data_IF_307243739958
#
_entry.id   IF_307243739958
#
_cell.length_a   1.000
_cell.length_b   1.000
_cell.length_c   1.000
_cell.angle_alpha   90.00
_cell.angle_beta   90.00
_cell.angle_gamma   90.00
#
_symmetry.space_group_name_H-M   'P 1'
#
loop_
_entity.id
_entity.type
_entity.pdbx_description
1 polymer ?
#
# COMPACT_ATOMS: atom_id res chain seq x y z
N UNK A 1 13.30 -10.62 32.36
CA UNK A 1 13.32 -11.25 30.63
C UNK A 1 12.87 -11.61 30.39
N UNK A 2 11.60 -12.52 31.19
CA UNK A 2 10.08 -12.27 30.34
C UNK A 2 9.23 -10.94 29.46
N UNK A 3 9.43 -10.17 30.55
CA UNK A 3 8.56 -8.70 29.54
C UNK A 3 9.67 -8.41 28.05
N UNK A 4 11.14 -8.39 28.16
CA UNK A 4 11.36 -8.27 27.12
C UNK A 4 11.51 -8.63 25.92
N UNK A 5 11.28 -10.29 26.10
CA UNK A 5 10.90 -11.47 25.53
C UNK A 5 9.61 -11.07 24.64
N UNK A 6 8.45 -10.83 25.53
CA UNK A 6 6.94 -10.65 24.67
C UNK A 6 7.31 -9.21 24.14
N UNK A 7 7.65 -8.60 24.59
CA UNK A 7 8.22 -7.34 23.68
C UNK A 7 8.25 -7.63 22.08
N UNK A 8 9.78 -8.20 22.30
CA UNK A 8 10.52 -8.72 21.03
C UNK A 8 9.59 -9.35 19.78
N UNK A 9 8.67 -10.49 20.59
CA UNK A 9 7.70 -11.31 20.08
C UNK A 9 6.59 -10.13 19.42
N UNK A 10 5.91 -8.70 19.77
CA UNK A 10 5.26 -8.20 19.30
C UNK A 10 6.18 -6.92 18.40
N UNK A 11 7.12 -6.72 18.33
CA UNK A 11 7.93 -5.82 17.65
C UNK A 11 8.30 -7.12 16.00
N UNK A 12 8.32 -8.46 16.17
CA UNK A 12 8.23 -9.15 15.54
C UNK A 12 7.19 -9.62 14.41
N UNK A 13 5.77 -9.61 15.22
CA UNK A 13 4.45 -9.61 14.54
C UNK A 13 3.90 -8.43 13.89
N UNK A 14 4.54 -7.42 14.36
CA UNK A 14 4.24 -5.95 13.89
C UNK A 14 4.80 -5.91 12.48
N UNK A 15 6.04 -6.59 12.58
CA UNK A 15 7.01 -6.21 11.52
C UNK A 15 6.10 -7.28 10.21
N UNK A 16 5.73 -8.08 10.33
CA UNK A 16 5.44 -9.24 9.84
C UNK A 16 4.13 -8.94 9.41
N UNK A 17 3.00 -8.01 9.97
CA UNK A 17 2.19 -7.26 9.22
C UNK A 17 2.56 -6.44 8.31
N UNK A 18 3.30 -5.39 8.84
CA UNK A 18 3.46 -4.07 7.98
C UNK A 18 3.83 -4.75 6.81
N UNK A 19 5.18 -5.84 6.44
CA UNK A 19 5.36 -6.45 5.15
C UNK A 19 4.20 -7.28 4.64
N UNK A 20 3.33 -7.31 5.45
CA UNK A 20 2.18 -8.27 4.67
C UNK A 20 1.01 -6.90 3.93
N UNK A 21 1.11 -6.07 4.59
CA UNK A 21 0.22 -4.90 4.45
C UNK A 21 0.76 -4.55 2.87
N UNK A 22 2.49 -3.69 2.93
CA UNK A 22 2.71 -3.54 1.68
C UNK A 22 2.57 -4.44 0.22
N UNK A 23 2.42 -5.57 0.69
CA UNK A 23 2.25 -6.55 -0.59
C UNK A 23 0.90 -6.60 -0.62
N UNK A 24 -0.32 -6.45 0.12
CA UNK A 24 -2.08 -6.55 -0.01
C UNK A 24 -2.06 -5.08 -0.97
N UNK A 25 -1.75 -4.12 -0.20
CA UNK A 25 -2.16 -2.34 -0.56
C UNK A 25 -1.86 -2.48 -1.95
N UNK A 26 -1.17 -2.68 -2.74
CA UNK A 26 -0.85 -2.91 -4.44
C UNK A 26 -1.56 -4.00 -5.06
N UNK A 27 -1.64 -5.13 -4.30
CA UNK A 27 -2.67 -6.19 -5.16
C UNK A 27 -4.31 -6.00 -5.38
N UNK A 28 -4.21 -5.00 -4.36
CA UNK A 28 -5.99 -4.87 -4.53
C UNK A 28 -6.26 -3.56 -4.93
N UNK A 29 -4.92 -2.80 -5.68
CA UNK A 29 -5.22 -1.40 -6.63
C UNK A 29 -6.80 -1.64 -7.72
N UNK A 30 -7.95 -0.59 -7.29
CA UNK A 30 -8.68 -0.65 -8.61
C UNK A 30 -8.32 -0.51 -10.08
N UNK A 31 -8.60 -1.17 -10.67
CA UNK A 31 -8.24 -1.52 -12.10
C UNK A 31 -8.78 -0.09 -12.79
N UNK A 32 -7.56 0.54 -14.21
CA UNK A 32 -7.99 1.51 -15.00
C UNK A 32 -9.81 2.00 -14.99
N UNK A 33 -10.20 0.55 -15.70
CA UNK A 33 -12.16 1.29 -15.60
C UNK A 33 -12.61 1.81 -14.49
N UNK A 34 -12.65 1.62 -13.26
CA UNK A 34 -12.77 1.76 -12.25
C UNK A 34 -12.79 3.58 -11.71
N UNK A 35 -11.75 4.06 -11.94
CA UNK A 35 -11.57 5.57 -12.45
C UNK A 35 -12.33 6.31 -13.82
N UNK A 36 -13.38 5.14 -14.41
CA UNK A 36 -13.76 6.01 -15.49
C UNK A 36 -12.62 6.74 -16.88
N UNK A 37 -11.24 5.82 -17.07
CA UNK A 37 -10.46 6.47 -17.76
C UNK A 37 -10.75 5.96 -19.08
N UNK A 38 -11.75 5.29 -19.58
CA UNK A 38 -12.30 4.86 -20.79
C UNK A 38 -13.52 6.09 -21.02
N UNK A 39 -13.98 6.83 -20.66
CA UNK A 39 -15.07 7.59 -21.09
C UNK A 39 -14.23 8.82 -21.79
N UNK A 40 -14.95 9.20 -22.87
CA UNK A 40 -14.66 10.15 -23.99
C UNK A 40 -14.37 11.56 -23.29
N UNK A 41 -13.09 12.23 -24.37
CA UNK A 41 -12.90 13.89 -23.62
C UNK A 41 -12.39 13.72 -22.51
N UNK A 42 -12.48 15.01 -21.40
CA UNK A 42 -12.41 15.33 -20.26
C UNK A 42 -12.81 14.47 -18.97
N UNK A 43 -13.78 13.87 -19.10
CA UNK A 43 -13.68 12.92 -17.88
C UNK A 43 -12.42 11.87 -18.22
N UNK A 44 -12.55 11.23 -19.05
CA UNK A 44 -11.49 9.65 -19.36
C UNK A 44 -9.73 10.33 -19.43
N UNK A 45 -9.57 11.38 -19.35
CA UNK A 45 -8.64 12.14 -18.61
C UNK A 45 -8.50 12.64 -17.69
N UNK A 46 -8.87 12.66 -16.72
CA UNK A 46 -9.42 12.94 -15.30
C UNK A 46 -9.32 11.39 -14.91
N UNK A 47 -9.97 10.61 -15.07
CA UNK A 47 -9.66 9.49 -15.00
C UNK A 47 -8.53 8.71 -15.10
N UNK A 48 -7.44 8.98 -15.95
CA UNK A 48 -6.77 8.35 -15.94
C UNK A 48 -5.54 9.26 -15.05
N UNK A 49 -5.85 10.56 -14.57
CA UNK A 49 -4.96 11.36 -13.94
C UNK A 49 -5.19 10.49 -12.47
N UNK A 50 -6.52 10.58 -12.45
CA UNK A 50 -6.79 9.93 -11.03
C UNK A 50 -6.40 8.23 -10.84
N UNK A 51 -6.73 7.10 -11.55
CA UNK A 51 -5.45 6.35 -11.50
C UNK A 51 -4.07 6.67 -11.44
N UNK A 52 -3.33 7.40 -12.11
CA UNK A 52 -2.03 7.74 -11.92
C UNK A 52 -1.56 7.83 -10.44
N UNK A 53 -2.39 9.06 -10.14
CA UNK A 53 -2.07 9.43 -8.72
C UNK A 53 -2.10 8.49 -7.79
N UNK A 54 -3.53 7.19 -8.05
CA UNK A 54 -4.12 6.50 -6.73
C UNK A 54 -2.73 5.40 -7.27
N UNK A 55 -2.15 4.92 -8.10
CA UNK A 55 -1.00 3.89 -8.38
C UNK A 55 -0.11 4.39 -7.54
N UNK A 56 0.58 5.72 -8.18
CA UNK A 56 2.03 6.24 -6.97
C UNK A 56 1.74 6.16 -5.76
N UNK A 57 0.76 6.95 -5.05
CA UNK A 57 0.58 6.92 -3.69
C UNK A 57 0.79 5.29 -3.02
N UNK A 58 -0.53 4.68 -3.64
CA UNK A 58 -0.55 3.44 -2.86
C UNK A 58 0.92 2.68 -3.11
N UNK A 59 1.73 2.70 -4.22
CA UNK A 59 3.15 2.09 -4.47
C UNK A 59 3.99 2.83 -3.31
N UNK A 60 3.90 4.22 -2.78
CA UNK A 60 4.70 4.98 -1.69
C UNK A 60 4.10 4.38 -0.47
N UNK A 61 3.07 4.36 -0.07
CA UNK A 61 2.18 3.68 0.76
C UNK A 61 2.43 2.23 1.28
N UNK A 62 3.02 1.10 0.37
CA UNK A 62 3.35 0.50 0.53
C UNK A 62 4.92 0.16 0.81
N UNK A 63 5.46 1.06 0.12
CA UNK A 63 7.59 1.00 0.09
C UNK A 63 7.05 1.83 1.10
N UNK A 64 6.85 2.61 1.99
CA UNK A 64 6.86 2.86 3.56
C UNK A 64 6.51 1.91 4.68
N UNK A 65 5.37 1.24 4.54
CA UNK A 65 5.10 0.24 5.35
C UNK A 65 6.51 -0.92 4.82
N UNK A 66 6.62 -1.57 3.67
CA UNK A 66 8.23 -2.19 3.64
C UNK A 66 9.06 -1.66 4.17
N UNK A 67 10.08 -0.57 4.57
CA UNK A 67 10.56 0.37 4.86
C UNK A 67 10.68 0.30 6.47
N UNK A 68 9.52 0.54 7.19
CA UNK A 68 8.84 0.31 8.16
C UNK A 68 9.08 -0.74 8.99
N UNK A 69 8.45 -2.09 8.47
CA UNK A 69 8.88 -3.38 8.96
C UNK A 69 10.59 -3.88 8.78
N UNK A 70 11.22 -3.53 8.09
CA UNK A 70 12.52 -3.78 7.81
C UNK A 70 13.31 -3.14 9.10
N UNK A 71 13.17 -2.11 9.72
CA UNK A 71 13.16 -1.68 10.64
C UNK A 71 12.93 -1.58 12.04
N UNK A 72 11.77 -2.49 12.42
CA UNK A 72 11.44 -3.65 13.48
C UNK A 72 12.41 -4.26 13.90
#
# INVERSE_FOLDING_TARGET
>A
METLRVLAARLDEAGARLATLSHTVTATDPAHPAFGAHAAGRPGEIGRALHRQWTTATGDRAREAAAAAARL
#
